data_IF_692245153700
#
_entry.id   IF_692245153700
#
_cell.length_a   1.000
_cell.length_b   1.000
_cell.length_c   1.000
_cell.angle_alpha   90.00
_cell.angle_beta   90.00
_cell.angle_gamma   90.00
#
_symmetry.space_group_name_H-M   'P 1'
#
loop_
_entity.id
_entity.type
_entity.pdbx_description
1 polymer ?
#
# COMPACT_ATOMS: atom_id res chain seq x y z
N UNK A 1 25.26 6.97 -7.12
CA UNK A 1 25.18 8.81 -6.59
C UNK A 1 23.67 9.13 -6.63
N UNK A 2 23.19 8.55 -5.35
CA UNK A 2 21.37 9.32 -4.89
C UNK A 2 21.87 10.46 -4.50
N UNK A 3 21.52 11.94 -3.90
CA UNK A 3 21.91 12.68 -2.99
C UNK A 3 21.14 12.35 -1.81
N UNK A 4 21.61 12.25 -0.46
CA UNK A 4 21.16 12.01 0.86
C UNK A 4 20.77 13.84 0.93
N UNK A 5 19.59 14.27 0.39
CA UNK A 5 19.29 15.21 0.81
C UNK A 5 18.25 15.53 2.31
N UNK A 6 19.24 16.69 3.48
CA UNK A 6 18.53 16.37 4.51
C UNK A 6 17.07 16.95 4.71
N UNK A 7 16.24 17.25 3.80
CA UNK A 7 15.17 17.45 3.90
C UNK A 7 13.90 16.47 4.24
N UNK A 8 14.28 15.95 4.22
CA UNK A 8 13.36 13.86 4.67
C UNK A 8 12.65 14.25 5.92
N UNK A 9 13.45 14.97 6.73
CA UNK A 9 12.74 14.97 8.23
C UNK A 9 11.94 15.82 8.47
N UNK A 10 11.01 16.56 7.59
CA UNK A 10 10.44 17.96 7.60
C UNK A 10 8.90 17.75 7.16
N UNK A 11 9.03 17.23 5.74
CA UNK A 11 8.13 17.56 4.52
C UNK A 11 7.11 16.17 4.74
N UNK A 12 5.67 16.63 5.50
CA UNK A 12 4.67 15.48 5.27
C UNK A 12 4.78 14.69 4.03
N UNK A 13 4.36 15.24 3.17
CA UNK A 13 4.25 14.85 1.68
C UNK A 13 4.82 13.51 1.44
N UNK A 14 6.39 13.83 1.79
CA UNK A 14 7.51 12.70 1.60
C UNK A 14 7.37 11.73 2.10
N UNK A 15 7.30 11.78 3.52
CA UNK A 15 7.13 10.49 4.79
C UNK A 15 5.52 10.24 4.04
N UNK A 16 4.38 10.70 3.92
CA UNK A 16 3.79 10.10 3.28
C UNK A 16 3.65 8.91 2.39
N UNK A 17 4.21 9.40 0.87
CA UNK A 17 4.63 8.85 -0.07
C UNK A 17 5.80 7.69 0.53
N UNK A 18 6.51 7.46 1.37
CA UNK A 18 7.02 6.06 1.81
C UNK A 18 6.11 5.32 1.99
N UNK A 19 4.66 5.82 2.90
CA UNK A 19 3.84 4.39 2.87
C UNK A 19 3.14 4.06 2.15
N UNK A 20 2.49 5.14 1.21
CA UNK A 20 1.28 4.74 0.00
C UNK A 20 1.86 5.26 -1.18
N UNK A 21 3.44 5.28 -1.55
CA UNK A 21 3.81 5.78 -2.55
C UNK A 21 4.05 4.98 -3.53
N UNK A 22 3.84 3.94 -3.31
CA UNK A 22 4.37 2.84 -4.26
C UNK A 22 3.28 2.33 -5.17
N UNK A 23 3.38 2.10 -6.21
CA UNK A 23 2.56 1.46 -7.43
C UNK A 23 1.33 0.83 -6.84
N UNK A 24 1.78 -0.03 -6.02
CA UNK A 24 0.54 -1.19 -5.57
C UNK A 24 0.42 -0.51 -4.42
N UNK A 25 0.24 0.04 -3.75
CA UNK A 25 -0.50 0.20 -2.64
C UNK A 25 -1.55 1.02 -3.00
N UNK A 26 -1.06 2.24 -4.08
CA UNK A 26 -2.36 2.87 -4.44
C UNK A 26 -3.48 2.46 -5.19
N UNK A 27 -3.27 1.45 -5.99
CA UNK A 27 -4.55 0.43 -6.71
C UNK A 27 -5.07 -0.17 -5.45
N UNK A 28 -4.18 -0.63 -4.60
CA UNK A 28 -4.79 -1.23 -3.16
C UNK A 28 -5.71 -0.43 -2.39
N UNK A 29 -5.31 0.79 -2.49
CA UNK A 29 -6.33 1.82 -2.03
C UNK A 29 -7.62 2.41 -2.57
N UNK A 30 -7.48 1.90 -3.86
CA UNK A 30 -8.38 2.43 -4.71
C UNK A 30 -9.32 1.22 -4.85
N UNK A 31 -8.94 0.25 -4.98
CA UNK A 31 -9.85 -1.36 -4.79
C UNK A 31 -10.56 -0.98 -3.32
N UNK A 32 -9.93 -1.12 -2.37
CA UNK A 32 -10.94 -0.87 -0.98
C UNK A 32 -11.71 0.34 -1.22
N UNK A 33 -12.12 1.72 -1.62
CA UNK A 33 -12.59 2.24 -2.02
C UNK A 33 -14.04 1.71 -2.91
N UNK A 34 -13.60 0.89 -3.50
CA UNK A 34 -14.30 0.17 -4.68
C UNK A 34 -15.14 -0.57 -3.95
N UNK A 35 -15.04 -1.31 -2.92
CA UNK A 35 -15.38 -2.07 -1.62
C UNK A 35 -15.02 -3.53 -1.88
N UNK A 36 -13.85 -3.56 -2.58
CA UNK A 36 -13.12 -5.24 -2.95
C UNK A 36 -12.59 -5.46 -1.07
N UNK A 37 -12.80 -6.52 -0.48
CA UNK A 37 -12.11 -7.02 0.94
C UNK A 37 -11.67 -8.29 1.21
N UNK A 38 -12.22 -8.97 -0.58
CA UNK A 38 -11.11 -10.31 -0.35
C UNK A 38 -10.07 -10.15 -0.93
N UNK A 39 -8.80 -11.24 -0.72
CA UNK A 39 -7.77 -11.27 -1.10
C UNK A 39 -7.71 -11.37 -2.75
N UNK A 40 -8.41 -12.52 -3.35
CA UNK A 40 -8.50 -12.94 -4.65
C UNK A 40 -9.25 -11.70 -5.42
N UNK A 41 -10.18 -10.98 -5.05
CA UNK A 41 -10.57 -9.81 -5.60
C UNK A 41 -9.62 -8.36 -5.83
N UNK A 42 -8.45 -8.26 -4.97
CA UNK A 42 -7.32 -7.35 -5.56
C UNK A 42 -6.36 -8.00 -6.25
N UNK A 43 -6.07 -9.68 -6.27
CA UNK A 43 -5.51 -9.86 -7.20
C UNK A 43 -5.82 -10.14 -8.64
N UNK A 44 -7.48 -9.91 -8.94
CA UNK A 44 -8.21 -9.53 -10.35
C UNK A 44 -8.02 -8.56 -10.79
N UNK A 45 -8.35 -7.69 -10.10
CA UNK A 45 -7.94 -6.44 -10.16
C UNK A 45 -6.38 -5.60 -10.52
N UNK A 46 -5.75 -6.19 -9.86
CA UNK A 46 -4.05 -6.16 -10.36
C UNK A 46 -3.46 -7.26 -10.72
N UNK A 47 -3.83 -7.87 -11.85
CA UNK A 47 -2.86 -9.02 -12.28
C UNK A 47 -1.37 -9.05 -12.77
N UNK A 48 -1.05 -8.24 -12.55
CA UNK A 48 0.44 -8.27 -12.30
C UNK A 48 1.07 -8.15 -11.39
N UNK A 49 0.40 -8.00 -10.05
CA UNK A 49 1.09 -8.25 -8.80
C UNK A 49 1.50 -9.66 -8.35
N UNK A 50 2.62 -9.43 -7.71
CA UNK A 50 2.92 -11.17 -7.18
C UNK A 50 1.81 -11.50 -6.15
N UNK A 51 1.43 -12.61 -5.25
CA UNK A 51 0.70 -12.62 -4.31
C UNK A 51 1.51 -12.50 -3.13
N UNK A 52 2.85 -12.51 -3.52
CA UNK A 52 3.41 -12.48 -1.70
C UNK A 52 3.70 -10.65 -1.82
N UNK A 53 3.81 -10.10 -3.00
CA UNK A 53 3.77 -8.89 -2.93
C UNK A 53 2.71 -8.31 -2.31
N UNK A 54 1.44 -8.61 -2.75
CA UNK A 54 0.27 -7.86 -2.16
C UNK A 54 -0.06 -8.19 -0.77
N UNK A 55 0.20 -9.71 -0.21
CA UNK A 55 0.43 -9.74 1.33
C UNK A 55 1.22 -8.98 1.87
N UNK A 56 2.63 -8.87 1.45
CA UNK A 56 3.63 -7.70 2.19
C UNK A 56 2.80 -6.51 2.49
N UNK A 57 1.70 -6.18 1.07
CA UNK A 57 1.34 -4.44 1.04
C UNK A 57 0.66 -4.56 1.70
N UNK A 58 -0.36 -5.25 1.71
CA UNK A 58 -1.53 -5.82 2.51
C UNK A 58 -1.57 -5.55 4.62
N UNK A 59 -0.50 -6.35 4.57
CA UNK A 59 0.43 -6.57 6.17
C UNK A 59 1.15 -5.21 6.45
N UNK A 60 1.46 -4.46 5.28
CA UNK A 60 1.97 -3.20 5.31
C UNK A 60 1.50 -2.22 6.18
N UNK A 61 -0.12 -1.84 5.19
CA UNK A 61 -1.08 -1.48 5.61
C UNK A 61 -1.57 -1.29 6.67
N UNK A 62 -1.69 -2.83 6.81
CA UNK A 62 -2.26 -3.14 8.46
C UNK A 62 -1.42 -2.62 10.12
N UNK A 63 -0.33 -2.42 9.45
CA UNK A 63 1.20 -2.09 10.34
C UNK A 63 0.73 -1.00 10.23
N UNK A 64 0.49 -0.06 9.66
CA UNK A 64 0.54 1.15 9.67
C UNK A 64 -1.48 1.65 10.17
N UNK A 65 -2.24 1.33 10.45
CA UNK A 65 -3.37 1.62 11.03
C UNK A 65 -4.40 2.09 9.87
N UNK A 66 -3.88 1.76 8.46
CA UNK A 66 -4.68 2.60 7.55
C UNK A 66 -5.88 1.64 7.24
N UNK A 67 -5.51 -0.07 7.00
CA UNK A 67 -6.78 -0.75 7.02
C UNK A 67 -6.86 -2.11 8.25
N UNK A 68 -7.56 -2.60 8.35
CA UNK A 68 -8.14 -3.67 9.27
C UNK A 68 -8.29 -4.72 8.36
N UNK A 69 -7.57 -5.89 9.43
CA UNK A 69 -8.19 -7.27 8.62
C UNK A 69 -9.03 -7.93 9.37
N UNK A 70 -10.67 -7.82 9.03
CA UNK A 70 -11.13 -8.87 9.76
C UNK A 70 -11.25 -10.42 8.92
N UNK A 71 -11.59 -11.20 10.21
CA UNK A 71 -11.57 -13.12 9.73
C UNK A 71 -12.73 -13.30 10.27
N UNK A 72 -14.02 -13.41 9.23
CA UNK A 72 -15.20 -14.01 9.22
C UNK A 72 -15.18 -15.23 8.95
#
# INVERSE_FOLDING_TARGET
MARTQPYAQACPIARTLDIIGDRWTLLIIRDLFLGRRRFNEFRQSTPRISPKLLSERLKRLEDQELVERAVV
#
